data_IF_032683324391
#
_entry.id   IF_032683324391
#
_cell.length_a   1.000
_cell.length_b   1.000
_cell.length_c   1.000
_cell.angle_alpha   90.00
_cell.angle_beta   90.00
_cell.angle_gamma   90.00
#
_symmetry.space_group_name_H-M   'P 1'
#
loop_
_entity.id
_entity.type
_entity.pdbx_description
1 polymer ?
#
# COMPACT_ATOMS: atom_id res chain seq x y z
N UNK A 1 -12.89 -6.69 1.50
CA UNK A 1 -12.56 -5.27 0.57
C UNK A 1 -11.19 -5.37 0.52
N UNK A 2 -10.58 -5.24 -0.85
CA UNK A 2 -9.28 -4.78 -0.97
C UNK A 2 -8.82 -2.86 -0.61
N UNK A 3 -8.07 -3.00 0.26
CA UNK A 3 -7.50 -1.88 0.67
C UNK A 3 -6.76 -1.29 -0.65
N UNK A 4 -7.21 -0.03 -1.16
CA UNK A 4 -6.85 0.43 -2.58
C UNK A 4 -6.26 1.47 -1.55
N UNK A 5 -4.64 1.32 -1.37
CA UNK A 5 -3.90 2.44 -1.05
C UNK A 5 -4.10 3.01 -2.23
N UNK A 6 -3.56 4.62 -2.17
CA UNK A 6 -3.77 5.23 -4.24
C UNK A 6 -2.63 5.06 -4.08
N UNK A 7 -3.27 4.03 -5.28
CA UNK A 7 -2.20 3.24 -6.04
C UNK A 7 -1.49 4.10 -7.08
N UNK A 8 0.10 4.31 -6.75
CA UNK A 8 1.05 5.09 -7.29
C UNK A 8 0.95 4.33 -8.87
N UNK A 9 0.00 5.49 -9.90
CA UNK A 9 0.31 5.21 -11.63
C UNK A 9 1.95 5.40 -11.82
N UNK A 10 2.11 4.06 -12.11
CA UNK A 10 3.66 3.83 -12.66
C UNK A 10 3.19 4.07 -13.94
N UNK A 11 3.32 5.06 -14.73
CA UNK A 11 3.36 5.31 -16.06
C UNK A 11 4.19 4.39 -16.78
N UNK A 12 3.89 3.32 -16.86
CA UNK A 12 4.51 2.06 -17.81
C UNK A 12 4.13 3.39 -19.35
N UNK A 13 4.63 3.60 -20.45
CA UNK A 13 4.71 4.25 -21.93
C UNK A 13 4.67 2.65 -22.69
N UNK A 14 3.89 2.80 -23.13
CA UNK A 14 3.68 1.20 -23.88
C UNK A 14 5.02 0.93 -25.20
N UNK A 15 5.79 2.11 -25.18
CA UNK A 15 6.72 2.37 -25.89
C UNK A 15 8.04 0.98 -25.51
N UNK A 16 8.08 1.26 -23.91
CA UNK A 16 8.79 0.03 -22.91
C UNK A 16 8.46 -1.23 -23.05
N UNK A 17 7.06 -1.40 -23.04
CA UNK A 17 6.76 -3.05 -22.93
C UNK A 17 7.17 -3.70 -24.21
N UNK A 18 7.07 -2.66 -25.23
CA UNK A 18 7.00 -3.54 -27.11
C UNK A 18 8.66 -3.62 -26.69
N UNK A 19 9.70 -3.07 -26.40
CA UNK A 19 10.98 -3.40 -26.56
C UNK A 19 10.81 -4.01 -25.51
N UNK A 20 10.80 -4.23 -24.47
CA UNK A 20 11.02 -5.94 -23.88
C UNK A 20 10.00 -7.40 -24.29
N UNK A 21 9.45 -7.07 -25.75
CA UNK A 21 9.09 -8.02 -25.92
C UNK A 21 9.75 -8.34 -27.43
N UNK A 22 10.32 -6.93 -28.25
CA UNK A 22 11.14 -7.14 -28.87
C UNK A 22 12.52 -7.74 -28.65
N UNK A 23 13.12 -7.68 -27.75
CA UNK A 23 14.66 -7.62 -27.03
C UNK A 23 14.50 -9.21 -26.42
N UNK A 24 12.72 -9.63 -26.06
CA UNK A 24 13.19 -11.21 -25.53
C UNK A 24 12.54 -12.33 -26.89
N UNK A 25 12.48 -11.42 -27.93
CA UNK A 25 12.49 -12.56 -29.29
C UNK A 25 11.27 -13.07 -28.94
N UNK A 26 10.08 -12.85 -28.18
CA UNK A 26 8.91 -13.53 -28.42
C UNK A 26 7.96 -13.11 -29.12
N UNK A 27 7.90 -13.26 -30.43
CA UNK A 27 7.18 -12.69 -31.00
C UNK A 27 5.69 -13.57 -31.95
N UNK A 28 4.83 -13.56 -31.83
CA UNK A 28 3.67 -14.50 -32.38
C UNK A 28 4.25 -15.74 -33.18
N UNK A 29 5.19 -15.26 -34.14
CA UNK A 29 5.80 -15.83 -35.46
C UNK A 29 7.38 -16.84 -35.32
N UNK A 30 7.56 -16.90 -33.69
CA UNK A 30 8.20 -17.96 -32.82
C UNK A 30 7.41 -18.85 -32.59
N UNK A 31 6.08 -18.50 -32.41
CA UNK A 31 5.52 -20.01 -31.39
C UNK A 31 5.47 -20.89 -31.89
N UNK A 32 6.45 -21.29 -32.78
CA UNK A 32 6.21 -22.99 -32.81
C UNK A 32 7.95 -23.60 -33.29
N UNK A 33 9.10 -22.31 -33.16
CA UNK A 33 10.10 -23.16 -33.40
C UNK A 33 11.23 -22.66 -31.57
N UNK A 34 10.68 -24.00 -31.57
CA UNK A 34 11.65 -24.67 -30.18
C UNK A 34 12.74 -25.13 -30.37
N UNK A 35 14.03 -23.60 -30.94
CA UNK A 35 15.38 -24.26 -30.88
C UNK A 35 15.81 -24.53 -29.44
N UNK A 36 14.84 -24.96 -28.55
CA UNK A 36 15.85 -25.19 -27.26
C UNK A 36 16.43 -23.80 -26.50
N UNK A 37 16.52 -23.04 -26.92
CA UNK A 37 17.39 -21.52 -26.40
C UNK A 37 16.24 -20.07 -25.76
N UNK A 38 15.40 -20.57 -25.54
CA UNK A 38 14.78 -19.24 -24.77
C UNK A 38 14.75 -19.77 -23.61
N UNK A 39 16.29 -19.94 -23.06
CA UNK A 39 16.14 -20.12 -21.47
C UNK A 39 15.91 -18.68 -21.24
N UNK A 40 14.37 -18.27 -20.56
CA UNK A 40 14.61 -17.08 -19.68
C UNK A 40 15.31 -17.40 -18.44
N UNK A 41 16.28 -16.43 -18.59
CA UNK A 41 17.44 -16.30 -17.57
C UNK A 41 16.67 -15.53 -16.17
N UNK A 42 16.29 -16.65 -15.34
CA UNK A 42 15.54 -15.72 -13.88
C UNK A 42 16.49 -15.79 -12.84
N UNK A 43 17.55 -16.09 -13.11
CA UNK A 43 18.75 -15.81 -11.94
C UNK A 43 19.26 -14.41 -12.13
N UNK A 44 18.77 -13.69 -13.14
CA UNK A 44 20.08 -12.35 -13.21
C UNK A 44 19.14 -10.97 -12.46
N UNK A 45 19.62 -10.36 -11.43
CA UNK A 45 18.41 -9.39 -10.98
C UNK A 45 18.29 -8.56 -11.96
N UNK A 46 17.07 -8.25 -12.25
CA UNK A 46 16.77 -7.47 -13.13
C UNK A 46 16.71 -6.01 -12.24
N UNK A 47 16.81 -5.02 -13.15
CA UNK A 47 16.37 -3.29 -12.53
C UNK A 47 15.36 -2.88 -12.96
N UNK A 48 14.54 -2.25 -12.56
CA UNK A 48 13.40 -1.17 -12.73
C UNK A 48 13.77 -0.19 -13.03
N UNK A 49 13.32 0.96 -13.88
CA UNK A 49 13.22 2.26 -13.22
C UNK A 49 12.41 3.20 -12.97
N UNK A 50 11.83 3.66 -12.00
CA UNK A 50 10.66 4.03 -11.67
C UNK A 50 10.67 5.72 -11.57
N UNK A 51 9.94 6.33 -12.10
CA UNK A 51 9.86 7.87 -11.64
C UNK A 51 9.13 8.21 -10.60
N UNK A 52 9.84 8.57 -9.96
CA UNK A 52 8.76 9.35 -8.43
C UNK A 52 8.49 10.84 -9.15
N UNK A 53 7.36 11.33 -9.09
CA UNK A 53 6.28 12.49 -9.17
C UNK A 53 7.31 13.76 -8.42
N UNK A 54 7.16 14.82 -8.89
CA UNK A 54 7.51 16.23 -8.43
C UNK A 54 6.68 16.53 -7.29
N UNK A 55 7.18 17.50 -6.31
CA UNK A 55 6.53 18.49 -5.04
C UNK A 55 6.31 17.39 -3.57
N UNK A 56 6.79 16.14 -3.41
CA UNK A 56 6.94 15.76 -2.53
C UNK A 56 7.90 14.71 -2.59
N UNK A 57 8.55 14.12 -0.87
CA UNK A 57 9.21 12.76 -0.68
C UNK A 57 8.61 11.83 -0.61
N UNK A 58 9.18 10.94 -1.28
CA UNK A 58 8.59 9.31 -0.91
C UNK A 58 9.69 8.56 -0.12
N UNK A 59 9.03 7.19 -0.16
CA UNK A 59 9.73 6.10 1.10
C UNK A 59 9.90 4.76 0.36
N UNK A 60 10.76 4.33 0.06
CA UNK A 60 11.07 3.13 -0.51
C UNK A 60 10.03 2.36 0.56
N UNK A 61 9.28 1.36 0.29
CA UNK A 61 8.71 0.68 1.14
C UNK A 61 9.13 -0.77 2.14
N UNK A 62 10.21 -0.82 1.72
CA UNK A 62 10.69 -2.33 1.98
C UNK A 62 12.09 -1.66 2.89
N UNK A 63 13.07 -0.31 2.43
CA UNK A 63 13.64 -0.20 3.49
C UNK A 63 13.78 1.61 4.25
N UNK A 64 12.11 1.75 3.74
CA UNK A 64 12.40 3.23 4.62
C UNK A 64 12.80 4.09 4.33
N UNK A 65 14.04 4.32 3.44
CA UNK A 65 14.66 5.35 2.73
C UNK A 65 13.53 6.31 2.10
N UNK A 66 14.11 7.67 2.49
CA UNK A 66 13.25 8.71 1.69
C UNK A 66 13.92 9.19 0.46
N UNK A 67 12.95 9.24 -0.45
CA UNK A 67 13.80 10.12 -1.69
C UNK A 67 12.81 10.93 -2.47
N UNK A 68 13.88 12.24 -2.59
CA UNK A 68 12.90 13.54 -3.36
C UNK A 68 12.08 13.18 -4.79
N UNK A 69 11.26 13.43 -4.67
CA UNK A 69 10.35 12.92 -5.73
C UNK A 69 11.08 14.10 -7.09
N UNK A 70 10.68 13.88 -8.46
CA UNK A 70 10.97 14.73 -9.25
C UNK A 70 12.29 13.75 -10.49
N UNK A 71 12.34 12.62 -10.28
CA UNK A 71 13.72 11.71 -10.22
C UNK A 71 13.01 10.34 -10.61
N UNK A 72 13.93 9.72 -11.46
CA UNK A 72 13.76 8.67 -11.69
C UNK A 72 15.01 7.68 -11.00
N UNK A 73 14.21 6.54 -10.06
CA UNK A 73 15.17 5.89 -9.22
C UNK A 73 14.97 4.29 -10.16
N UNK A 74 16.23 3.73 -9.91
CA UNK A 74 16.56 2.75 -10.35
C UNK A 74 16.72 1.89 -9.15
N UNK A 75 15.97 0.39 -9.71
CA UNK A 75 15.87 -0.77 -8.38
C UNK A 75 16.00 -2.28 -9.38
N UNK A 76 17.10 -3.08 -8.32
CA UNK A 76 17.06 -4.56 -8.33
C UNK A 76 15.61 -4.93 -8.21
N UNK A 77 15.37 -5.56 -9.11
CA UNK A 77 13.70 -6.31 -8.86
C UNK A 77 14.72 -8.12 -8.95
N UNK A 78 14.45 -8.64 -7.73
CA UNK A 78 14.09 -10.48 -7.98
C UNK A 78 13.02 -10.55 -8.12
N UNK A 79 12.43 -12.44 -7.92
CA UNK A 79 11.48 -12.51 -8.97
C UNK A 79 9.99 -12.69 -7.59
N UNK A 80 11.22 -12.41 -5.58
CA UNK A 80 10.14 -11.94 -4.89
C UNK A 80 9.61 -10.77 -4.28
N UNK A 81 10.65 -9.42 -5.11
CA UNK A 81 10.42 -8.45 -4.57
C UNK A 81 9.74 -6.82 -5.99
N UNK A 82 8.53 -5.98 -5.55
CA UNK A 82 7.91 -5.36 -6.19
C UNK A 82 8.53 -4.27 -6.23
N UNK A 83 8.79 -3.15 -6.49
CA UNK A 83 9.37 -2.00 -6.12
C UNK A 83 8.09 -0.98 -5.89
N UNK A 84 7.75 -0.83 -4.62
CA UNK A 84 7.01 -0.26 -3.65
C UNK A 84 6.95 1.43 -3.17
N UNK A 85 6.95 2.66 -3.60
CA UNK A 85 6.74 3.87 -3.23
C UNK A 85 5.90 4.40 -2.93
N UNK A 86 6.08 4.95 -1.50
CA UNK A 86 5.22 5.53 -0.78
C UNK A 86 5.24 6.57 -0.42
N UNK A 87 4.22 7.56 -0.81
CA UNK A 87 4.30 8.92 -0.81
C UNK A 87 4.17 9.75 0.68
N UNK A 88 5.09 10.50 1.21
CA UNK A 88 4.66 11.21 2.02
C UNK A 88 3.20 11.49 2.57
N UNK A 89 2.66 11.89 3.69
CA UNK A 89 1.26 11.97 4.25
C UNK A 89 1.15 10.88 4.06
N UNK A 90 0.76 9.67 3.84
CA UNK A 90 0.06 8.90 3.71
C UNK A 90 0.17 7.46 4.86
N UNK A 91 -1.31 7.46 5.13
CA UNK A 91 -1.31 6.50 6.52
C UNK A 91 -1.76 4.85 5.77
N UNK A 92 -1.02 3.86 5.73
CA UNK A 92 -1.17 2.71 4.94
C UNK A 92 -1.59 1.26 6.43
N UNK A 93 -2.90 0.94 6.42
CA UNK A 93 -2.78 0.22 7.56
C UNK A 93 -2.36 -1.54 7.24
N UNK A 94 -2.49 -1.77 7.96
CA UNK A 94 -1.85 -3.69 7.74
C UNK A 94 -2.55 -4.49 8.83
N UNK A 95 -3.22 -5.52 8.12
CA UNK A 95 -3.91 -6.93 9.14
C UNK A 95 -2.98 -7.54 9.18
N UNK A 96 -3.63 -8.74 10.47
CA UNK A 96 -2.38 -9.68 10.67
C UNK A 96 -2.10 -10.35 9.61
N UNK A 97 -0.90 -11.06 9.90
CA UNK A 97 -0.53 -12.03 8.73
C UNK A 97 -1.20 -13.63 8.91
N UNK A 98 -1.87 -13.40 7.59
CA UNK A 98 -3.31 -14.51 7.56
C UNK A 98 -2.96 -15.05 6.23
N UNK A 99 -3.57 -16.55 5.79
CA UNK A 99 -3.63 -16.99 4.32
C UNK A 99 -4.61 -16.78 3.74
N UNK A 100 -5.80 -16.35 4.76
CA UNK A 100 -7.00 -15.80 4.03
C UNK A 100 -7.57 -14.66 4.86
N UNK A 101 -8.34 -14.06 3.91
CA UNK A 101 -8.75 -12.80 4.63
C UNK A 101 -9.65 -13.08 6.03
N UNK A 102 -10.41 -13.92 5.99
CA UNK A 102 -11.44 -14.01 7.65
C UNK A 102 -10.64 -14.79 8.47
N UNK A 103 -9.32 -15.76 8.32
CA UNK A 103 -8.49 -16.36 9.30
C UNK A 103 -8.47 -15.97 10.92
N UNK A 104 -8.19 -14.56 10.77
CA UNK A 104 -8.14 -14.05 12.28
C UNK A 104 -8.99 -12.76 12.32
N UNK A 105 -9.29 -12.70 13.35
CA UNK A 105 -10.10 -11.27 13.64
C UNK A 105 -8.53 -10.12 13.24
N UNK A 106 -9.49 -8.71 12.55
CA UNK A 106 -8.65 -7.58 12.59
C UNK A 106 -8.92 -6.81 13.61
N UNK A 107 -8.78 -7.35 14.61
CA UNK A 107 -8.99 -6.78 16.29
C UNK A 107 -7.66 -6.13 16.46
N UNK A 108 -6.29 -5.97 15.86
CA UNK A 108 -5.51 -4.85 16.05
C UNK A 108 -5.12 -4.67 14.73
N UNK A 109 -5.02 -3.52 14.00
CA UNK A 109 -4.12 -2.95 13.06
C UNK A 109 -2.99 -2.40 13.11
N UNK A 110 -2.31 -2.49 12.12
CA UNK A 110 -0.53 -1.81 12.87
C UNK A 110 -1.36 -0.18 11.02
N UNK A 111 -1.00 0.61 11.35
CA UNK A 111 -0.93 2.05 10.99
C UNK A 111 0.19 2.41 10.89
N UNK A 112 0.89 2.33 9.10
CA UNK A 112 2.31 2.62 8.87
C UNK A 112 2.07 4.10 8.79
N UNK A 113 2.30 5.25 9.03
CA UNK A 113 2.24 6.68 8.74
C UNK A 113 3.53 7.35 7.89
N UNK A 114 3.67 7.65 7.18
CA UNK A 114 5.11 8.28 6.43
C UNK A 114 4.90 9.08 6.42
N UNK A 115 5.56 10.11 7.39
CA UNK A 115 5.76 12.02 7.84
C UNK A 115 6.41 13.09 6.46
N UNK A 116 6.36 14.14 6.15
CA UNK A 116 6.71 14.61 5.20
C UNK A 116 5.61 15.65 4.98
N UNK A 117 4.55 14.95 4.78
CA UNK A 117 3.19 15.70 4.67
C UNK A 117 1.92 15.67 5.44
N UNK A 118 0.84 16.14 5.16
CA UNK A 118 -0.25 16.12 5.68
C UNK A 118 -1.25 15.01 5.20
N UNK A 119 -2.02 14.43 5.48
CA UNK A 119 -2.24 13.46 4.48
C UNK A 119 -3.79 12.79 5.65
N UNK A 120 -4.60 12.24 5.06
CA UNK A 120 -5.80 11.67 5.29
C UNK A 120 -6.15 9.59 4.51
N UNK A 121 -6.87 9.25 5.18
CA UNK A 121 -7.30 7.67 4.62
C UNK A 121 -9.11 7.71 5.35
N UNK A 122 -9.57 6.91 4.93
CA UNK A 122 -10.89 6.05 5.61
C UNK A 122 -10.49 5.01 5.66
N UNK A 123 -10.62 4.15 6.73
CA UNK A 123 -10.61 2.65 6.82
C UNK A 123 -12.06 2.33 6.45
N UNK A 124 -12.19 1.33 5.43
CA UNK A 124 -13.72 1.07 5.24
C UNK A 124 -14.17 -0.42 5.40
N UNK A 125 -15.35 -1.19 6.02
CA UNK A 125 -15.17 -1.96 6.05
C UNK A 125 -16.40 -2.96 6.28
N UNK A 126 -16.95 -3.89 6.00
CA UNK A 126 -18.41 -4.30 5.53
C UNK A 126 -18.24 -5.69 5.93
N UNK A 127 -19.89 -6.57 5.13
CA UNK A 127 -19.53 -7.77 5.52
C UNK A 127 -18.97 -9.01 4.95
N UNK A 128 -17.75 -8.27 4.00
CA UNK A 128 -16.74 -8.74 2.84
C UNK A 128 -17.50 -9.67 2.09
N UNK A 129 -18.27 -10.57 2.20
CA UNK A 129 -18.74 -11.52 0.93
C UNK A 129 -20.63 -11.45 0.59
N UNK A 130 -20.89 -10.32 0.73
CA UNK A 130 -22.24 -10.00 0.46
C UNK A 130 -22.75 -8.14 0.17
N UNK A 131 -23.86 -8.06 -0.60
CA UNK A 131 -24.13 -6.66 -1.03
C UNK A 131 -24.79 -5.94 -0.07
N UNK A 132 -24.83 -5.96 0.97
CA UNK A 132 -25.57 -4.94 2.29
C UNK A 132 -24.77 -3.90 2.11
N UNK A 133 -23.91 -3.45 1.85
CA UNK A 133 -22.83 -2.79 1.50
C UNK A 133 -23.76 -1.32 1.01
N UNK A 134 -24.49 -1.61 -0.38
CA UNK A 134 -25.12 -1.16 -0.93
C UNK A 134 -26.44 -0.03 -0.70
N UNK A 135 -26.89 -1.09 0.70
CA UNK A 135 -27.93 -0.71 1.94
C UNK A 135 -27.14 -0.05 2.71
N UNK A 136 -25.86 0.23 3.05
CA UNK A 136 -25.16 1.30 3.83
C UNK A 136 -24.75 0.05 4.97
N UNK A 137 -25.03 -0.89 4.89
CA UNK A 137 -24.40 -1.85 6.24
C UNK A 137 -22.68 -1.71 5.84
N UNK A 138 -22.09 -0.61 6.54
CA UNK A 138 -20.61 -0.77 6.09
C UNK A 138 -19.95 0.13 7.05
N UNK A 139 -18.94 0.87 7.80
CA UNK A 139 -18.37 1.14 8.13
C UNK A 139 -17.23 2.00 8.42
N UNK A 140 -17.15 3.73 8.15
CA UNK A 140 -15.95 3.82 7.86
C UNK A 140 -15.29 5.08 8.95
N UNK A 141 -13.99 4.33 9.07
CA UNK A 141 -12.93 5.56 10.23
C UNK A 141 -12.34 6.43 9.44
N UNK A 142 -12.49 7.39 9.49
CA UNK A 142 -11.82 8.70 8.70
C UNK A 142 -10.78 8.95 9.88
N UNK A 143 -9.02 9.00 8.72
CA UNK A 143 -8.30 9.30 10.12
C UNK A 143 -7.28 10.32 9.02
N UNK A 144 -6.99 10.80 10.02
CA UNK A 144 -5.95 12.48 9.35
C UNK A 144 -4.46 12.41 10.11
N UNK A 145 -3.36 12.48 9.39
CA UNK A 145 -1.94 12.71 10.11
C UNK A 145 -1.78 14.62 9.74
N UNK A 146 -1.41 14.69 10.95
CA UNK A 146 -0.83 16.52 10.57
C UNK A 146 0.57 16.42 10.84
N UNK A 147 1.66 16.70 9.74
CA UNK A 147 2.62 16.47 9.92
C UNK A 147 3.42 17.51 10.74
N UNK A 148 2.47 18.64 11.19
CA UNK A 148 3.48 20.01 11.59
C UNK A 148 3.52 19.31 13.42
N UNK A 149 2.19 18.65 13.66
CA UNK A 149 2.55 18.61 15.48
C UNK A 149 2.15 17.47 15.41
N UNK A 150 2.74 16.53 14.50
CA UNK A 150 3.41 14.96 14.79
C UNK A 150 2.12 14.24 15.16
N UNK A 151 0.54 14.24 14.49
CA UNK A 151 -0.36 13.32 15.09
C UNK A 151 -1.28 12.98 14.15
N UNK A 152 -1.59 11.00 14.95
CA UNK A 152 -2.38 11.45 14.10
C UNK A 152 -3.93 11.33 14.70
N UNK A 153 -4.77 11.37 13.95
CA UNK A 153 -6.11 11.52 14.40
C UNK A 153 -7.01 10.27 13.75
N UNK A 154 -7.64 9.32 14.60
CA UNK A 154 -9.15 8.67 14.40
C UNK A 154 -9.84 9.20 14.60
N UNK A 155 -10.60 9.19 13.74
CA UNK A 155 -11.75 10.08 13.90
C UNK A 155 -13.38 9.41 14.25
N UNK A 156 -13.97 9.76 14.42
CA UNK A 156 -15.56 9.04 15.05
C UNK A 156 -15.78 8.26 13.84
N UNK A 157 -16.08 6.85 14.31
CA UNK A 157 -16.85 6.12 13.06
C UNK A 157 -18.12 6.21 12.78
N UNK A 158 -18.36 6.06 11.43
CA UNK A 158 -20.07 6.21 10.87
C UNK A 158 -20.55 4.82 10.90
N UNK A 159 -21.29 5.20 10.13
CA UNK A 159 -22.14 3.62 9.91
C UNK A 159 -22.02 2.65 10.65
N UNK A 160 -22.55 1.35 10.40
CA UNK A 160 -22.60 0.19 11.41
C UNK A 160 -22.89 -0.69 10.46
N UNK A 161 -22.86 -2.13 10.57
CA UNK A 161 -23.05 -3.69 9.60
C UNK A 161 -22.87 -4.62 11.03
N UNK A 162 -23.82 -5.72 10.66
CA UNK A 162 -23.55 -7.19 11.63
C UNK A 162 -22.55 -7.58 11.71
N UNK A 163 -21.96 -7.67 13.24
CA UNK A 163 -20.79 -8.37 13.39
C UNK A 163 -19.57 -7.41 13.64
N UNK A 164 -19.83 -6.35 13.26
CA UNK A 164 -18.61 -5.16 13.44
C UNK A 164 -17.69 -5.26 14.70
N UNK A 165 -16.51 -4.81 14.84
CA UNK A 165 -15.74 -4.62 16.17
C UNK A 165 -16.37 -3.37 16.99
N UNK A 166 -16.57 -3.38 17.96
CA UNK A 166 -17.37 -2.46 18.53
C UNK A 166 -16.18 -1.63 18.80
N UNK A 167 -14.80 -2.20 19.61
CA UNK A 167 -13.49 -1.80 19.79
C UNK A 167 -12.29 -2.48 19.45
N UNK A 168 -11.05 -1.86 18.80
CA UNK A 168 -10.24 -2.16 18.52
C UNK A 168 -8.74 -2.10 18.61
N UNK A 169 -7.70 -2.23 18.86
CA UNK A 169 -6.34 -1.79 18.54
C UNK A 169 -6.04 -0.92 17.83
N UNK A 170 -5.34 -0.73 17.53
CA UNK A 170 -4.24 0.07 16.37
C UNK A 170 -2.80 0.61 17.18
N UNK A 171 -1.66 -0.09 15.86
CA UNK A 171 -0.58 0.48 16.34
C UNK A 171 0.01 0.95 15.56
N UNK A 172 0.10 2.49 15.48
CA UNK A 172 0.87 3.63 14.66
C UNK A 172 2.50 3.14 14.85
N UNK A 173 3.10 2.68 13.02
CA UNK A 173 4.41 2.92 13.32
C UNK A 173 5.05 3.86 12.46
N UNK A 174 6.35 4.43 12.58
CA UNK A 174 6.64 5.29 11.52
C UNK A 174 8.00 4.42 11.29
N UNK A 175 8.30 5.30 10.04
CA UNK A 175 9.74 4.65 9.63
C UNK A 175 11.15 5.07 10.10
N UNK A 176 10.52 5.39 11.35
CA UNK A 176 12.10 5.89 12.04
C UNK A 176 11.80 4.38 12.99
N UNK A 177 11.02 3.77 12.85
CA UNK A 177 10.52 2.81 14.24
C UNK A 177 9.99 2.91 15.34
N UNK A 178 9.84 4.31 15.29
CA UNK A 178 9.00 4.38 16.97
C UNK A 178 7.73 4.00 16.54
N UNK A 179 6.70 3.47 17.87
CA UNK A 179 5.36 3.54 17.39
C UNK A 179 4.55 3.55 19.05
N UNK A 180 3.12 4.10 18.79
CA UNK A 180 2.35 4.05 19.96
C UNK A 180 1.68 3.12 19.53
N UNK A 181 0.73 2.50 20.19
CA UNK A 181 -0.50 2.05 20.35
C UNK A 181 -1.72 2.62 21.45
N UNK A 182 -2.70 2.33 20.57
CA UNK A 182 -4.15 3.06 21.03
C UNK A 182 -5.48 2.17 20.68
N UNK A 183 -5.89 2.39 21.67
CA UNK A 183 -7.68 1.80 21.53
C UNK A 183 -8.35 2.53 21.17
N UNK A 184 -9.62 1.96 20.63
CA UNK A 184 -10.46 2.53 19.79
C UNK A 184 -11.57 1.65 19.96
N UNK A 185 -12.97 2.89 20.20
CA UNK A 185 -14.15 2.06 20.45
C UNK A 185 -15.22 2.83 19.43
N UNK A 186 -15.34 3.56 18.41
CA UNK A 186 -15.55 4.44 17.39
C UNK A 186 -15.85 5.74 17.90
N UNK A 187 -14.83 6.24 18.90
CA UNK A 187 -14.67 8.23 19.17
C UNK A 187 -13.50 8.40 18.93
N UNK A 188 -13.81 9.63 18.63
CA UNK A 188 -12.32 10.18 18.11
C UNK A 188 -11.26 9.71 19.18
N UNK A 189 -9.47 9.81 18.56
CA UNK A 189 -8.75 9.57 19.89
C UNK A 189 -7.75 10.21 18.80
N UNK A 190 -6.61 10.35 19.49
CA UNK A 190 -5.27 10.95 18.47
C UNK A 190 -4.01 10.71 19.43
N UNK A 191 -3.14 10.06 18.62
CA UNK A 191 -1.82 9.87 18.96
C UNK A 191 -0.60 10.94 18.28
N UNK A 192 0.12 11.54 19.30
CA UNK A 192 1.09 12.07 18.64
C UNK A 192 2.69 11.56 19.51
N UNK A 193 3.37 12.01 18.30
CA UNK A 193 5.09 11.23 17.93
C UNK A 193 5.68 12.67 18.52
#
# INVERSE_FOLDING_TARGET
AFLVAPVLHAQYTQEKVVKVNEESGWNRDNAGKTDGKVQADFQQPKSTEVYLPCGTVWYDFWTNEKIKGGQEVTRETTLDLIPLYIKAGSIVPFGPDVQYATEKPWDNLVLRVYPGADGSFVLYEDEFDNYNYEKGAYTEIPMSWDDSSRRLTLGTRKGEYKGMLQSRGFTVVLPDGRQKSVSYNGKKVSVKF
#
